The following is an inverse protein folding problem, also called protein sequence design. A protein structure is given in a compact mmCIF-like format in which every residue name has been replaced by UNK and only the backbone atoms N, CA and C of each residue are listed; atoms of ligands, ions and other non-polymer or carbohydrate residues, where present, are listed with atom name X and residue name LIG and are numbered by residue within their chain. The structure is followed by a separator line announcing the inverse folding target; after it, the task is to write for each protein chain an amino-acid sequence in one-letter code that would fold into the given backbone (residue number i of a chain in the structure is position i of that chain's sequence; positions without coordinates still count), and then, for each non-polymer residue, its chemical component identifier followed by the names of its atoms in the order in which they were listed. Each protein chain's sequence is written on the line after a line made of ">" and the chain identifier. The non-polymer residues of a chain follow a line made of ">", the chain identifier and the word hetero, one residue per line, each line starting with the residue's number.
data_IF_826063514533
#
_entry.id   IF_826063514533
#
_cell.length_a   1.000
_cell.length_b   1.000
_cell.length_c   1.000
_cell.angle_alpha   90.00
_cell.angle_beta   90.00
_cell.angle_gamma   90.00
#
_symmetry.space_group_name_H-M   'P 1'
#
loop_
_entity.id
_entity.type
_entity.pdbx_description
1 polymer ?
#
# COMPACT_ATOMS: atom_id res chain seq x y z
N UNK A 1 -8.59 -7.50 -6.29
CA UNK A 1 -9.50 -7.80 -6.72
C UNK A 1 -10.59 -6.57 -6.93
N UNK A 2 -11.34 -6.58 -7.72
CA UNK A 2 -12.62 -5.42 -7.92
C UNK A 2 -12.66 -5.42 -6.39
N UNK A 3 -13.07 -5.68 -5.47
CA UNK A 3 -13.40 -5.60 -3.99
C UNK A 3 -12.95 -4.73 -3.56
N UNK A 4 -11.11 -5.26 -3.91
CA UNK A 4 -10.22 -3.94 -3.33
C UNK A 4 -10.06 -2.67 -3.67
N UNK A 5 -10.37 -2.28 -5.00
CA UNK A 5 -10.72 -1.12 -5.93
C UNK A 5 -11.78 -0.80 -5.39
N UNK A 6 -12.85 -1.20 -5.36
CA UNK A 6 -14.51 -0.81 -4.49
C UNK A 6 -13.81 -0.08 -3.12
N UNK A 7 -13.39 -0.96 -2.15
CA UNK A 7 -12.85 -0.79 -0.99
C UNK A 7 -12.25 0.53 -1.16
N UNK A 8 -10.73 0.72 -1.76
CA UNK A 8 -10.46 1.91 -2.35
C UNK A 8 -10.96 3.07 -2.57
N UNK A 9 -12.00 3.12 -3.39
CA UNK A 9 -13.02 3.98 -3.67
C UNK A 9 -13.64 4.38 -2.41
N UNK A 10 -14.26 3.81 -1.85
CA UNK A 10 -15.17 4.04 -0.69
C UNK A 10 -14.63 5.21 0.52
N UNK A 11 -13.54 4.19 0.69
CA UNK A 11 -12.13 4.56 1.79
C UNK A 11 -11.63 6.25 1.45
N UNK A 12 -11.50 6.15 0.39
CA UNK A 12 -10.74 7.80 -0.58
C UNK A 12 -9.41 7.70 0.07
N UNK A 13 -9.05 6.80 0.65
CA UNK A 13 -7.41 6.83 1.49
C UNK A 13 -6.34 7.25 0.12
N UNK A 14 -6.69 6.64 -0.89
CA UNK A 14 -5.98 6.21 -2.17
C UNK A 14 -6.11 7.66 -2.69
N UNK A 15 -6.82 8.18 -2.80
CA UNK A 15 -6.91 9.83 -3.07
C UNK A 15 -6.01 10.70 -2.22
N UNK A 16 -6.60 10.31 -1.23
CA UNK A 16 -5.57 11.49 -0.35
C UNK A 16 -3.98 11.10 0.09
N UNK A 17 -3.90 9.74 -0.27
CA UNK A 17 -2.49 9.46 -0.69
C UNK A 17 -1.74 10.15 -1.56
N UNK A 18 -2.18 10.33 -2.62
CA UNK A 18 -1.95 10.65 -4.07
C UNK A 18 -2.15 12.35 -4.01
N UNK A 19 -2.64 13.43 -3.30
CA UNK A 19 -2.52 14.48 -2.38
C UNK A 19 -1.21 14.78 -1.81
N UNK A 20 -1.23 13.93 -1.10
CA UNK A 20 0.02 14.23 0.01
C UNK A 20 1.14 13.70 -0.94
N UNK A 21 1.21 13.33 -2.16
CA UNK A 21 2.40 13.40 -3.02
C UNK A 21 3.06 11.77 -2.78
N UNK A 22 2.22 10.81 -2.50
CA UNK A 22 2.41 9.47 -2.73
C UNK A 22 2.21 8.98 -4.60
N UNK A 23 3.25 8.54 -4.73
CA UNK A 23 3.11 7.68 -6.05
C UNK A 23 2.38 6.78 -6.21
N UNK A 24 2.28 6.28 -7.49
CA UNK A 24 1.24 4.86 -7.76
C UNK A 24 2.31 3.64 -7.02
N UNK A 25 3.66 3.73 -6.87
CA UNK A 25 3.99 2.60 -6.58
C UNK A 25 4.30 2.70 -5.31
N UNK A 26 4.27 3.74 -4.24
CA UNK A 26 4.21 3.75 -2.79
C UNK A 26 2.57 3.36 -2.58
N UNK A 27 1.58 3.44 -3.37
CA UNK A 27 0.06 3.08 -3.32
C UNK A 27 -0.31 1.42 -3.63
N UNK A 28 0.63 1.40 -4.42
CA UNK A 28 0.36 -0.28 -5.02
C UNK A 28 1.19 -1.47 -5.01
N UNK A 29 2.67 -1.04 -4.69
CA UNK A 29 3.85 -1.48 -4.85
C UNK A 29 4.66 -1.78 -6.18
N UNK A 30 5.83 -2.33 -6.11
CA UNK A 30 6.33 -2.51 -7.31
C UNK A 30 7.53 -3.55 -6.68
N UNK A 31 7.66 -5.16 -7.38
CA UNK A 31 8.42 -5.60 -6.91
C UNK A 31 8.40 -7.26 -7.65
N UNK A 32 8.70 -8.32 -7.90
CA UNK A 32 8.57 -9.55 -8.35
C UNK A 32 7.74 -10.16 -7.35
N UNK A 33 6.88 -10.78 -7.43
CA UNK A 33 5.59 -11.43 -7.34
C UNK A 33 6.17 -12.33 -5.87
N UNK A 34 5.41 -12.49 -4.29
CA UNK A 34 6.11 -13.18 -3.98
C UNK A 34 7.34 -13.14 -3.24
N UNK A 35 8.06 -11.55 -3.26
CA UNK A 35 8.98 -10.87 -2.49
C UNK A 35 8.21 -10.34 -1.13
N UNK A 36 8.90 -10.44 -0.04
CA UNK A 36 8.79 -9.48 1.43
C UNK A 36 8.95 -7.59 1.11
N UNK A 37 9.36 -7.48 0.22
CA UNK A 37 10.10 -5.96 -0.39
C UNK A 37 8.46 -5.77 -1.40
N UNK A 38 7.81 -6.56 -1.72
CA UNK A 38 6.84 -5.96 -2.47
C UNK A 38 5.84 -5.12 -1.93
N UNK A 39 5.21 -5.11 -0.71
CA UNK A 39 4.14 -4.56 -0.11
C UNK A 39 3.92 -3.09 -0.50
N UNK A 40 3.22 -2.76 -1.72
CA UNK A 40 2.50 -0.95 -1.29
C UNK A 40 1.41 -0.91 -0.11
N UNK A 41 1.19 0.52 -0.12
CA UNK A 41 0.49 0.41 0.88
C UNK A 41 -1.17 -0.33 0.92
N UNK A 42 -1.42 -0.44 0.11
CA UNK A 42 -3.02 -1.05 -0.46
C UNK A 42 -2.68 -2.56 -0.04
N UNK A 43 -1.34 -3.28 -0.20
CA UNK A 43 -1.48 -4.54 0.30
C UNK A 43 -1.15 -4.94 1.69
N UNK A 44 -0.24 -3.52 2.18
CA UNK A 44 0.19 -3.75 3.23
C UNK A 44 -0.90 -3.50 4.50
N UNK A 45 -2.36 -2.64 4.13
CA UNK A 45 -3.52 -2.33 4.76
C UNK A 45 -4.14 -4.10 4.68
N UNK A 46 -4.29 -4.49 3.87
CA UNK A 46 -4.92 -6.05 4.19
C UNK A 46 -6.32 -5.80 4.79
N UNK A 47 -7.45 -4.37 3.91
CA UNK A 47 -8.66 -4.40 4.53
C UNK A 47 -8.41 -3.47 5.58
N UNK A 48 -7.43 -3.01 6.12
CA UNK A 48 -7.22 -2.34 7.96
C UNK A 48 -7.47 -0.83 7.21
N UNK A 49 -8.71 -0.36 8.37
CA UNK A 49 -8.26 1.23 7.95
C UNK A 49 -7.27 2.43 8.29
N UNK A 50 -7.00 3.37 7.49
CA UNK A 50 -6.03 4.12 7.96
C UNK A 50 -6.49 4.99 9.12
N UNK A 51 -5.94 5.02 10.21
CA UNK A 51 -6.18 6.23 11.36
C UNK A 51 -5.63 7.36 11.16
N UNK A 52 -4.60 7.41 10.84
CA UNK A 52 -3.19 8.34 10.11
C UNK A 52 -2.82 8.69 8.82
N UNK A 53 -2.43 9.50 8.08
CA UNK A 53 -2.18 9.25 6.65
C UNK A 53 -0.92 10.79 6.55
N UNK A 54 -0.28 11.05 6.40
CA UNK A 54 0.63 11.50 5.83
C UNK A 54 1.42 11.50 5.47
N UNK A 55 2.77 12.49 4.44
CA UNK A 55 3.48 12.59 3.30
C UNK A 55 4.49 11.76 3.66
N UNK A 56 4.49 11.06 4.55
CA UNK A 56 5.80 9.91 4.88
C UNK A 56 5.57 8.78 5.27
N UNK A 57 3.63 8.34 5.99
CA UNK A 57 3.36 7.65 6.63
C UNK A 57 2.45 7.43 6.50
N UNK A 58 1.76 5.99 6.70
CA UNK A 58 0.54 5.37 7.49
C UNK A 58 0.39 4.71 8.69
N UNK A 59 -0.78 4.76 9.23
CA UNK A 59 -0.37 3.81 10.57
C UNK A 59 -1.85 3.52 10.42
N UNK A 60 -2.36 2.61 10.71
CA UNK A 60 -3.62 1.53 11.11
C UNK A 60 -3.86 0.94 13.09
N UNK A 61 -4.54 0.86 13.05
CA UNK A 61 -4.88 -0.33 14.48
C UNK A 61 -5.03 -1.97 13.87
N UNK A 62 -3.77 -2.12 14.69
CA UNK A 62 -3.24 -3.96 14.76
C UNK A 62 -3.66 -4.57 16.28
N UNK A 63 -3.53 -6.16 16.13
CA UNK A 63 -3.89 -7.17 17.07
C UNK A 63 -3.41 -7.11 17.87
N UNK A 64 -1.68 -6.12 18.38
CA UNK A 64 -1.36 -5.69 19.52
C UNK A 64 -0.72 -4.87 19.17
N UNK A 65 -1.29 -3.35 18.88
CA UNK A 65 -1.20 -2.09 19.03
C UNK A 65 -1.19 -0.68 17.29
N UNK A 66 -0.36 -0.20 17.32
CA UNK A 66 0.06 0.55 16.15
C UNK A 66 0.37 0.06 15.12
N UNK A 67 0.46 0.07 14.17
CA UNK A 67 1.26 -0.52 13.03
C UNK A 67 1.35 0.73 12.05
N UNK A 68 2.39 0.85 11.51
CA UNK A 68 3.25 2.17 11.04
C UNK A 68 3.53 1.50 9.59
N UNK A 69 3.35 2.05 8.07
CA UNK A 69 3.77 1.93 6.84
C UNK A 69 4.55 2.92 6.81
N UNK A 70 6.06 3.33 6.39
CA UNK A 70 6.91 3.97 6.04
C UNK A 70 7.05 4.39 4.48
N UNK A 71 6.82 5.19 4.02
CA UNK A 71 7.47 5.73 2.70
C UNK A 71 8.46 5.43 2.41
N UNK A 72 9.22 5.03 1.55
CA UNK A 72 10.33 4.18 1.42
C UNK A 72 10.87 3.46 2.31
N UNK A 73 10.32 3.16 3.45
CA UNK A 73 11.05 2.20 4.37
C UNK A 73 11.68 0.65 4.13
N UNK A 74 12.38 0.74 4.58
CA UNK A 74 12.78 -1.12 4.52
C UNK A 74 11.52 -1.88 4.38
N UNK A 75 11.60 -2.96 3.36
CA UNK A 75 10.75 -4.22 2.49
C UNK A 75 9.68 -3.26 1.99
N UNK A 76 9.98 -2.14 1.41
CA UNK A 76 8.95 -1.73 0.54
C UNK A 76 9.35 -1.40 -1.12
N UNK A 77 9.43 -1.85 -2.02
CA UNK A 77 9.56 -1.28 -3.33
C UNK A 77 11.01 -1.12 -3.96
N UNK A 78 12.28 -1.60 -3.69
CA UNK A 78 13.53 -1.05 -4.30
C UNK A 78 14.59 -1.47 -5.29
N UNK A 79 13.08 -2.65 -5.74
CA UNK A 79 14.28 -3.52 -6.82
C UNK A 79 13.31 -2.65 -8.01
N UNK A 80 13.99 -1.35 -8.56
CA UNK A 80 13.49 -0.95 -9.76
C UNK A 80 13.66 -1.56 -11.12
N UNK A 81 14.39 -2.74 -11.38
CA UNK A 81 13.98 -3.76 -12.08
C UNK A 81 12.99 -4.51 -12.84
N UNK A 82 12.17 -4.81 -11.28
CA UNK A 82 10.95 -5.40 -11.58
C UNK A 82 9.59 -4.34 -12.39
N UNK A 83 9.73 -5.00 -13.45
CA UNK A 83 7.53 -4.54 -13.47
C UNK A 83 6.92 -4.36 -12.17
N UNK A 84 5.90 -3.19 -12.20
CA UNK A 84 4.48 -2.77 -11.59
C UNK A 84 4.07 -3.94 -11.56
N UNK A 85 4.14 -4.48 -10.45
CA UNK A 85 2.40 -6.00 -10.51
C UNK A 85 1.12 -4.84 -9.96
N UNK A 86 0.05 -5.00 -10.76
CA UNK A 86 -1.27 -4.64 -10.46
C UNK A 86 -2.40 -5.53 -9.35
N UNK A 87 -2.72 -4.86 -8.64
CA UNK A 87 -3.66 -5.35 -7.49
C UNK A 87 -4.43 -6.44 -7.97
N UNK A 88 -4.67 -6.72 -8.79
CA UNK A 88 -5.51 -7.45 -9.58
C UNK A 88 -4.92 -8.74 -9.88
N UNK A 89 -3.43 -8.67 -10.07
CA UNK A 89 -2.75 -10.26 -9.85
C UNK A 89 -2.73 -10.57 -9.10
N UNK A 90 -2.81 -10.36 -7.77
CA UNK A 90 -2.78 -11.14 -6.33
C UNK A 90 -4.00 -11.50 -6.07
N UNK A 91 -5.36 -11.72 -6.63
CA UNK A 91 -6.63 -12.71 -6.17
C UNK A 91 -6.65 -13.59 -6.83
N UNK A 92 -5.78 -14.17 -6.58
CA UNK A 92 -5.83 -15.78 -7.22
C UNK A 92 -5.68 -17.01 -6.18
#
# INVERSE_FOLDING_TARGET
>A
MVDDAHALAVDGWAGKALALGWNAYDVFGIGKRDSLDFAGLAVWLEGRTILVLDASRAMVRDRGGMACFERGGWGHGRDASAPPVLLWQFGR
#
